data_IF_598800574637
#
_entry.id   IF_598800574637
#
_cell.length_a   1.000
_cell.length_b   1.000
_cell.length_c   1.000
_cell.angle_alpha   90.00
_cell.angle_beta   90.00
_cell.angle_gamma   90.00
#
_symmetry.space_group_name_H-M   'P 1'
#
loop_
_entity.id
_entity.type
_entity.pdbx_description
1 polymer ?
#
# COMPACT_ATOMS: atom_id res chain seq x y z
N UNK A 1 -12.96 25.35 10.39
CA UNK A 1 -11.58 24.76 10.05
C UNK A 1 -10.54 25.82 10.15
N UNK A 2 -9.45 25.48 11.24
CA UNK A 2 -8.27 26.06 11.30
C UNK A 2 -7.59 25.62 10.12
N UNK A 3 -7.28 26.89 9.57
CA UNK A 3 -5.73 26.28 8.36
C UNK A 3 -5.10 26.66 8.78
N UNK A 4 -3.69 25.49 8.55
CA UNK A 4 -2.37 25.76 9.23
C UNK A 4 -1.78 26.86 8.63
N UNK A 5 -1.33 28.17 8.63
CA UNK A 5 -0.83 29.43 8.27
C UNK A 5 0.29 29.30 7.62
N UNK A 6 1.50 28.04 8.06
CA UNK A 6 2.36 27.85 8.12
C UNK A 6 2.46 26.89 6.32
N UNK A 7 1.63 25.75 6.35
CA UNK A 7 1.26 24.99 5.57
C UNK A 7 1.20 26.00 3.83
N UNK A 8 0.46 27.01 4.10
CA UNK A 8 -0.23 28.07 2.89
C UNK A 8 1.28 28.96 2.55
N UNK A 9 2.02 29.56 3.25
CA UNK A 9 2.81 30.37 3.22
C UNK A 9 3.67 30.16 1.30
N UNK A 10 4.62 28.59 1.65
CA UNK A 10 4.96 28.69 0.13
C UNK A 10 4.56 28.00 -0.97
N UNK A 11 3.03 28.42 -1.13
CA UNK A 11 1.98 28.02 -2.10
C UNK A 11 1.95 29.10 -3.07
N UNK A 12 2.65 29.15 -4.96
CA UNK A 12 2.57 29.89 -5.73
C UNK A 12 0.99 29.43 -6.38
N UNK A 13 0.00 30.48 -6.29
CA UNK A 13 -1.12 30.18 -7.06
C UNK A 13 -0.33 29.71 -8.31
N UNK A 14 -1.42 29.57 -9.26
CA UNK A 14 -1.27 29.34 -10.80
C UNK A 14 -1.80 30.46 -11.61
N UNK A 15 -1.10 31.37 -12.24
CA UNK A 15 -2.18 32.43 -12.73
C UNK A 15 -2.22 32.90 -13.73
N UNK A 16 -2.27 31.60 -14.50
CA UNK A 16 -2.70 31.73 -16.05
C UNK A 16 -2.76 30.19 -16.86
N UNK A 17 -3.80 30.13 -17.66
CA UNK A 17 -4.19 28.63 -18.34
C UNK A 17 -3.13 28.16 -19.19
N UNK A 18 -2.12 28.88 -19.60
CA UNK A 18 -0.73 28.41 -19.70
C UNK A 18 0.30 28.23 -18.88
N UNK A 19 0.16 28.94 -17.56
CA UNK A 19 1.47 28.07 -16.89
C UNK A 19 0.69 26.51 -16.18
N UNK A 20 -0.85 26.71 -15.97
CA UNK A 20 -1.74 25.88 -15.71
C UNK A 20 -1.03 24.41 -16.56
N UNK A 21 -1.03 24.61 -17.88
CA UNK A 21 -0.60 23.33 -19.05
C UNK A 21 0.58 23.16 -18.70
N UNK A 22 1.84 23.95 -18.73
CA UNK A 22 3.02 23.50 -18.46
C UNK A 22 3.30 23.12 -17.29
N UNK A 23 3.22 23.16 -16.03
CA UNK A 23 2.93 22.41 -14.58
C UNK A 23 2.25 21.56 -14.56
N UNK A 24 1.22 21.04 -15.58
CA UNK A 24 0.67 19.73 -15.95
C UNK A 24 1.22 18.84 -16.31
N UNK A 25 2.03 19.15 -17.46
CA UNK A 25 2.90 18.45 -18.40
C UNK A 25 4.05 18.38 -17.81
N UNK A 26 4.78 19.22 -17.02
CA UNK A 26 5.97 18.99 -16.42
C UNK A 26 5.51 18.08 -15.25
N UNK A 27 4.62 18.02 -14.71
CA UNK A 27 4.46 16.86 -13.56
C UNK A 27 4.17 15.62 -14.08
N UNK A 28 2.84 15.67 -15.56
CA UNK A 28 2.93 14.19 -15.77
C UNK A 28 4.27 13.70 -16.20
N UNK A 29 5.37 14.27 -16.61
CA UNK A 29 6.30 13.86 -17.06
C UNK A 29 7.06 13.49 -16.09
N UNK A 30 7.26 13.90 -15.16
CA UNK A 30 7.69 13.57 -13.69
C UNK A 30 7.28 12.18 -12.96
N UNK A 31 6.04 12.53 -13.11
CA UNK A 31 5.52 11.35 -12.49
C UNK A 31 5.48 9.75 -13.37
N UNK A 32 5.59 10.11 -14.91
CA UNK A 32 5.68 8.76 -15.71
C UNK A 32 7.00 8.59 -15.83
N UNK A 33 7.85 9.31 -14.89
CA UNK A 33 9.55 8.96 -15.03
C UNK A 33 9.28 8.28 -13.93
N UNK A 34 8.87 8.50 -12.60
CA UNK A 34 8.81 7.95 -11.58
C UNK A 34 8.16 6.47 -11.47
N UNK A 35 7.35 6.80 -12.20
CA UNK A 35 6.43 5.44 -12.43
C UNK A 35 7.30 4.23 -13.23
N UNK A 36 8.07 4.81 -13.98
CA UNK A 36 8.96 3.57 -14.74
C UNK A 36 10.21 3.37 -13.83
N UNK A 37 10.58 4.24 -13.33
CA UNK A 37 11.68 3.86 -12.07
C UNK A 37 10.94 2.86 -11.25
N UNK A 38 10.24 3.02 -10.39
CA UNK A 38 9.54 1.81 -9.89
C UNK A 38 9.52 0.51 -10.57
N UNK A 39 8.71 0.54 -11.91
CA UNK A 39 8.52 -0.45 -12.24
C UNK A 39 9.95 -1.47 -12.44
N UNK A 40 10.71 -0.67 -13.11
CA UNK A 40 12.09 -1.41 -13.20
C UNK A 40 12.99 -1.64 -12.01
N UNK A 41 12.37 -0.63 -10.76
CA UNK A 41 12.74 -1.27 -9.66
C UNK A 41 12.48 -2.59 -9.13
N UNK A 42 11.25 -2.65 -9.20
CA UNK A 42 10.19 -4.02 -8.58
C UNK A 42 10.92 -5.32 -9.88
N UNK A 43 10.88 -5.18 -11.22
CA UNK A 43 11.51 -5.80 -11.67
C UNK A 43 12.64 -6.38 -11.59
N UNK A 44 13.61 -5.75 -11.11
CA UNK A 44 15.12 -5.75 -10.72
C UNK A 44 14.82 -6.82 -9.33
N UNK A 45 14.25 -6.33 -8.71
CA UNK A 45 13.76 -7.18 -7.39
C UNK A 45 13.13 -8.59 -7.18
N UNK A 46 11.90 -8.91 -8.22
CA UNK A 46 11.91 -10.12 -8.84
C UNK A 46 12.68 -10.67 -9.31
N UNK A 47 13.13 -10.02 -10.45
CA UNK A 47 14.87 -11.05 -10.81
C UNK A 47 15.76 -11.15 -9.67
N UNK A 48 15.93 -10.49 -8.48
CA UNK A 48 16.78 -10.84 -7.86
C UNK A 48 16.25 -12.19 -6.41
N UNK A 49 15.09 -12.13 -6.66
CA UNK A 49 14.39 -12.82 -5.77
C UNK A 49 14.23 -14.55 -5.75
N UNK A 50 14.59 -14.71 -7.24
CA UNK A 50 14.55 -15.79 -7.88
C UNK A 50 15.91 -16.66 -8.56
N UNK A 51 16.78 -15.59 -7.84
CA UNK A 51 18.26 -16.21 -7.97
C UNK A 51 18.19 -17.05 -6.78
N UNK A 52 19.05 -17.54 -7.07
CA UNK A 52 19.74 -18.93 -5.81
C UNK A 52 20.80 -17.83 -5.11
N UNK A 53 20.80 -18.29 -3.78
CA UNK A 53 21.86 -17.59 -2.66
C UNK A 53 23.02 -17.01 -3.14
N UNK A 54 23.69 -16.44 -3.03
CA UNK A 54 24.72 -15.94 -3.88
C UNK A 54 25.95 -16.00 -2.43
N UNK A 55 25.91 -16.51 -0.86
CA UNK A 55 26.59 -17.22 -0.02
C UNK A 55 26.64 -18.75 -0.06
N UNK A 56 27.86 -19.05 0.09
CA UNK A 56 28.53 -20.54 -0.40
C UNK A 56 27.68 -21.27 0.14
N UNK A 57 27.19 -21.29 1.50
CA UNK A 57 26.62 -21.88 2.52
C UNK A 57 25.21 -21.78 2.79
N UNK A 58 24.35 -21.09 2.57
CA UNK A 58 22.98 -20.53 2.37
C UNK A 58 22.57 -21.19 1.24
N UNK A 59 22.76 -21.75 0.26
CA UNK A 59 22.15 -22.86 -0.33
C UNK A 59 22.00 -24.01 0.16
N UNK A 60 23.07 -24.53 0.52
CA UNK A 60 23.67 -25.69 1.57
C UNK A 60 22.67 -26.11 2.53
N UNK A 61 22.25 -25.17 3.38
CA UNK A 61 21.02 -24.58 4.65
C UNK A 61 20.21 -24.87 4.21
N UNK A 62 19.22 -24.97 2.96
CA UNK A 62 18.33 -24.98 2.27
C UNK A 62 17.98 -26.24 1.76
N UNK A 63 18.97 -26.93 1.48
CA UNK A 63 18.89 -28.38 0.57
C UNK A 63 19.13 -29.16 2.17
N UNK A 64 19.72 -28.81 2.93
CA UNK A 64 19.98 -29.58 4.85
C UNK A 64 18.29 -28.99 5.40
N UNK A 65 17.49 -28.26 5.05
CA UNK A 65 16.48 -28.06 6.07
C UNK A 65 14.91 -28.75 4.45
N UNK A 66 15.49 -29.30 3.80
CA UNK A 66 14.72 -30.03 2.93
C UNK A 66 13.95 -29.50 1.46
N UNK A 67 14.61 -28.13 1.15
CA UNK A 67 14.05 -27.37 0.10
C UNK A 67 14.61 -28.17 -1.01
N UNK A 68 14.02 -28.13 -2.45
CA UNK A 68 14.44 -28.69 -3.44
C UNK A 68 15.28 -27.66 -4.16
N UNK A 69 16.45 -28.50 -4.65
CA UNK A 69 17.46 -27.66 -5.52
C UNK A 69 16.89 -26.22 -6.64
N UNK A 70 15.13 -26.86 -6.89
CA UNK A 70 14.85 -25.59 -7.95
C UNK A 70 14.45 -24.67 -7.06
N UNK A 71 13.63 -24.91 -6.05
CA UNK A 71 13.55 -23.90 -5.18
C UNK A 71 14.17 -23.42 -3.97
N UNK A 72 15.77 -23.58 -4.17
CA UNK A 72 16.90 -22.96 -3.50
C UNK A 72 17.24 -21.24 -4.32
N UNK A 73 16.40 -20.67 -3.92
CA UNK A 73 16.12 -19.20 -4.14
C UNK A 73 16.34 -17.67 -3.11
N UNK A 74 16.93 -16.82 -3.22
CA UNK A 74 16.55 -15.78 -2.22
C UNK A 74 15.19 -15.75 -1.40
N UNK A 75 13.95 -15.96 -2.06
CA UNK A 75 12.48 -15.81 -1.93
C UNK A 75 12.79 -16.84 -1.26
N UNK A 76 13.09 -18.12 -1.01
CA UNK A 76 12.96 -19.04 0.42
C UNK A 76 14.18 -18.89 1.43
N UNK A 77 14.86 -18.80 0.86
CA UNK A 77 15.97 -17.66 2.02
C UNK A 77 15.68 -16.88 2.68
N UNK A 78 14.69 -15.68 2.49
CA UNK A 78 14.30 -14.95 3.26
C UNK A 78 13.13 -15.53 4.24
N UNK A 79 12.12 -16.40 3.68
CA UNK A 79 11.14 -16.84 4.48
C UNK A 79 11.27 -17.91 5.51
N UNK A 80 12.53 -18.63 5.60
CA UNK A 80 13.29 -19.30 6.22
C UNK A 80 13.92 -18.80 7.58
N UNK A 81 14.82 -17.40 6.92
CA UNK A 81 14.83 -16.52 7.73
C UNK A 81 14.31 -15.78 8.89
N UNK A 82 13.39 -15.41 7.98
CA UNK A 82 11.90 -14.85 8.86
C UNK A 82 11.37 -15.81 10.22
N UNK A 83 11.12 -16.87 9.39
CA UNK A 83 10.58 -17.89 10.47
C UNK A 83 11.76 -18.44 11.33
N UNK A 84 12.83 -18.74 11.13
CA UNK A 84 13.71 -18.61 12.62
C UNK A 84 14.09 -17.06 13.37
N UNK A 85 14.10 -16.42 12.98
CA UNK A 85 13.58 -15.38 13.29
C UNK A 85 12.70 -14.93 14.48
N UNK A 86 11.76 -14.95 13.80
CA UNK A 86 10.37 -15.38 14.55
C UNK A 86 9.90 -16.66 15.50
N UNK A 87 10.53 -18.06 15.76
CA UNK A 87 11.15 -18.72 16.45
C UNK A 87 11.67 -18.38 17.96
N UNK A 88 12.91 -17.13 17.10
CA UNK A 88 13.93 -16.63 18.00
C UNK A 88 13.42 -15.64 19.17
N UNK A 89 11.69 -15.02 18.79
CA UNK A 89 11.32 -13.64 19.51
C UNK A 89 11.48 -12.65 18.96
N UNK A 90 11.61 -12.46 17.77
CA UNK A 90 11.62 -11.24 16.68
C UNK A 90 10.06 -11.09 16.05
N UNK A 91 9.59 -10.64 17.29
CA UNK A 91 7.90 -10.15 17.34
C UNK A 91 7.79 -9.42 15.61
N UNK A 92 9.18 -8.76 15.23
CA UNK A 92 8.35 -8.14 14.03
C UNK A 92 8.90 -9.07 12.69
N UNK A 93 9.34 -10.06 12.90
CA UNK A 93 9.61 -11.21 11.98
C UNK A 93 8.13 -11.93 12.00
N UNK A 94 7.43 -11.71 13.18
CA UNK A 94 6.48 -13.12 13.74
C UNK A 94 5.22 -12.30 12.82
N UNK A 95 5.26 -10.90 13.12
CA UNK A 95 4.14 -9.87 12.64
C UNK A 95 4.56 -10.42 10.71
N UNK A 96 5.33 -9.85 10.08
CA UNK A 96 5.41 -10.24 9.00
C UNK A 96 5.18 -11.74 7.92
N UNK A 97 5.98 -12.72 9.27
CA UNK A 97 5.17 -13.90 8.63
C UNK A 97 3.46 -13.81 8.60
N UNK A 98 2.70 -13.03 9.29
CA UNK A 98 1.07 -13.41 9.85
C UNK A 98 0.96 -12.72 8.30
N UNK A 99 1.49 -11.26 8.03
CA UNK A 99 0.91 -10.94 7.48
C UNK A 99 1.17 -11.05 6.28
N UNK A 100 1.88 -12.14 5.65
CA UNK A 100 2.88 -12.88 4.61
C UNK A 100 1.58 -13.97 4.21
N UNK A 101 1.04 -14.60 5.22
CA UNK A 101 -0.16 -15.53 5.32
C UNK A 101 -1.70 -15.05 4.90
N UNK A 102 -1.42 -14.17 5.06
CA UNK A 102 -3.03 -13.25 5.30
C UNK A 102 -3.48 -13.28 6.90
N UNK A 103 -2.75 -13.64 7.83
CA UNK A 103 -3.68 -13.60 8.84
C UNK A 103 -3.73 -12.49 9.63
N UNK A 104 -3.51 -11.30 8.77
CA UNK A 104 -3.27 -10.09 9.35
C UNK A 104 -4.60 -9.87 10.15
N UNK A 105 -4.56 -9.47 10.79
CA UNK A 105 -5.65 -8.80 11.86
C UNK A 105 -6.64 -8.00 11.37
N UNK A 106 -7.59 -7.99 10.64
CA UNK A 106 -8.48 -6.48 10.16
C UNK A 106 -8.66 -5.97 11.16
N UNK A 107 -8.31 -4.87 11.45
CA UNK A 107 -8.64 -4.07 12.69
C UNK A 107 -9.62 -3.65 12.09
N UNK A 108 -11.03 -3.93 12.45
CA UNK A 108 -12.36 -3.47 12.32
C UNK A 108 -12.57 -1.94 12.64
N UNK A 109 -11.93 -0.83 12.08
CA UNK A 109 -12.05 0.30 12.65
C UNK A 109 -13.60 0.22 12.03
N UNK A 110 -14.07 0.55 12.85
CA UNK A 110 -15.22 0.85 13.46
C UNK A 110 -15.49 2.59 12.69
N UNK A 111 -15.39 2.36 12.06
CA UNK A 111 -15.89 3.81 11.16
C UNK A 111 -16.83 4.07 11.90
N UNK A 112 -16.96 5.16 13.07
CA UNK A 112 -18.02 5.48 13.72
C UNK A 112 -18.24 6.63 11.89
N UNK A 113 -18.72 6.56 11.07
CA UNK A 113 -19.80 7.46 10.58
C UNK A 113 -20.07 8.18 11.29
N UNK A 114 -19.57 8.94 11.06
CA UNK A 114 -20.47 10.72 11.93
C UNK A 114 -21.70 11.04 11.13
N UNK A 115 -22.60 9.75 11.71
CA UNK A 115 -23.64 10.36 11.14
C UNK A 115 -23.96 11.89 11.18
N UNK A 116 -24.07 12.05 9.95
CA UNK A 116 -24.19 13.78 9.60
C UNK A 116 -25.58 13.93 10.29
N UNK A 117 -25.91 15.52 10.51
CA UNK A 117 -27.79 15.58 11.00
C UNK A 117 -28.31 15.39 9.75
N UNK A 118 -28.13 15.30 8.73
CA UNK A 118 -28.63 15.00 8.04
C UNK A 118 -29.23 13.72 7.60
N UNK A 119 -28.10 12.42 7.91
CA UNK A 119 -28.36 11.22 7.78
C UNK A 119 -29.44 10.50 9.10
N UNK A 120 -29.34 11.18 9.77
CA UNK A 120 -30.85 11.34 10.96
C UNK A 120 -31.85 11.56 10.61
N UNK A 121 -31.97 12.74 10.04
CA UNK A 121 -33.13 13.28 9.18
C UNK A 121 -33.50 12.50 8.26
N UNK A 122 -32.65 12.01 7.44
CA UNK A 122 -32.90 11.49 6.03
C UNK A 122 -33.43 10.05 6.33
N UNK A 123 -32.74 9.41 7.51
CA UNK A 123 -33.78 7.69 8.12
C UNK A 123 -35.09 8.06 8.56
N UNK A 124 -35.53 9.05 9.28
CA UNK A 124 -36.94 9.76 9.43
C UNK A 124 -37.68 9.57 8.42
N UNK A 125 -37.34 10.02 7.20
CA UNK A 125 -38.08 10.16 6.02
C UNK A 125 -38.46 8.46 5.54
N UNK A 126 -39.97 9.28 5.10
CA UNK A 126 -40.64 7.40 4.33
C UNK A 126 -40.06 7.53 3.01
N UNK A 127 -39.86 6.54 1.98
CA UNK A 127 -39.31 6.61 1.26
C UNK A 127 -40.35 7.25 -0.13
N UNK A 128 -41.66 7.28 0.44
CA UNK A 128 -42.40 8.11 -0.26
C UNK A 128 -42.20 9.42 -0.61
N UNK A 129 -41.61 10.37 0.46
CA UNK A 129 -40.96 11.92 0.74
C UNK A 129 -39.53 12.15 -0.03
N UNK A 130 -39.21 10.65 0.26
CA UNK A 130 -37.59 10.63 -0.71
C UNK A 130 -37.70 11.03 -2.01
N UNK A 131 -38.82 9.90 -2.64
CA UNK A 131 -38.64 9.74 -3.89
C UNK A 131 -39.19 11.42 -4.38
N UNK A 132 -40.38 12.36 -3.95
CA UNK A 132 -41.05 13.14 -4.18
C UNK A 132 -40.20 14.42 -4.21
N UNK A 133 -38.71 14.43 -3.04
CA UNK A 133 -38.14 15.27 -2.81
C UNK A 133 -36.87 15.23 -4.38
N UNK A 134 -36.33 13.86 -4.71
CA UNK A 134 -35.84 13.36 -5.56
C UNK A 134 -36.25 13.67 -6.93
N UNK A 135 -37.49 14.00 -6.73
CA UNK A 135 -38.03 14.29 -8.78
C UNK A 135 -38.57 13.13 -9.26
N UNK A 136 -38.73 11.89 -8.30
CA UNK A 136 -38.88 10.72 -8.84
C UNK A 136 -40.33 10.22 -9.02
N UNK A 137 -40.83 10.87 -8.87
CA UNK A 137 -42.76 10.11 -8.68
C UNK A 137 -43.04 10.29 -10.39
#
# INVERSE_FOLDING_TARGET
MSVNEKSIANLRPVTSTEEARERGKKGGQKSGEVRRQRKKFKETLELLLHLPPGLSDQKETLLALGVDEDDCDNQTLIAISMIQSAAAGDVKAAAWVRDTVGEKPTDKVDAVIATSPLDEKLAELSQEELRKIAGLD
#
